data_IF_207359889910
#
_entry.id   IF_207359889910
#
_cell.length_a   1.000
_cell.length_b   1.000
_cell.length_c   1.000
_cell.angle_alpha   90.00
_cell.angle_beta   90.00
_cell.angle_gamma   90.00
#
_symmetry.space_group_name_H-M   'P 1'
#
loop_
_entity.id
_entity.type
_entity.pdbx_description
1 polymer ?
#
# COMPACT_ATOMS: atom_id res chain seq x y z
N UNK A 1 8.98 31.96 -18.56
CA UNK A 1 9.78 30.81 -17.34
C UNK A 1 8.31 29.58 -18.15
N UNK A 2 8.87 28.37 -17.81
CA UNK A 2 8.30 27.09 -18.25
C UNK A 2 7.12 27.26 -17.43
N UNK A 3 6.14 27.21 -17.72
CA UNK A 3 4.86 27.02 -16.60
C UNK A 3 5.20 25.67 -15.66
N UNK A 4 5.14 26.23 -14.55
CA UNK A 4 5.35 24.68 -13.73
C UNK A 4 3.74 23.62 -13.63
N UNK A 5 4.33 22.26 -14.25
CA UNK A 5 2.87 21.64 -14.91
C UNK A 5 2.50 20.76 -13.38
N UNK A 6 1.66 20.11 -13.19
CA UNK A 6 1.41 19.29 -12.50
C UNK A 6 2.12 17.90 -12.86
N UNK A 7 2.45 17.23 -13.88
CA UNK A 7 3.50 16.87 -14.21
C UNK A 7 5.23 17.11 -13.58
N UNK A 8 4.97 17.82 -14.15
CA UNK A 8 6.83 18.74 -13.32
C UNK A 8 6.72 18.80 -11.68
N UNK A 9 5.37 18.47 -11.31
CA UNK A 9 5.18 18.49 -9.41
C UNK A 9 5.23 17.10 -9.35
N UNK A 10 4.79 15.77 -10.01
CA UNK A 10 4.69 14.73 -9.83
C UNK A 10 6.39 13.93 -10.10
N UNK A 11 6.95 14.19 -10.77
CA UNK A 11 8.07 14.01 -11.48
C UNK A 11 9.30 14.64 -10.00
N UNK A 12 8.99 15.76 -9.57
CA UNK A 12 9.88 16.66 -8.02
C UNK A 12 9.55 15.92 -7.05
N UNK A 13 8.28 15.48 -6.88
CA UNK A 13 8.00 14.73 -5.70
C UNK A 13 8.40 13.09 -5.41
N UNK A 14 8.44 11.97 -6.65
CA UNK A 14 9.35 11.17 -6.92
C UNK A 14 10.77 12.11 -6.77
N UNK A 15 11.41 12.32 -7.01
CA UNK A 15 12.69 12.17 -6.94
C UNK A 15 13.16 13.27 -5.36
N UNK A 16 12.35 13.41 -4.94
CA UNK A 16 12.31 13.25 -3.22
C UNK A 16 12.28 12.14 -2.77
N UNK A 17 11.50 11.33 -3.10
CA UNK A 17 10.95 10.00 -2.38
C UNK A 17 12.58 8.98 -2.62
N UNK A 18 12.88 9.15 -4.00
CA UNK A 18 14.04 9.01 -4.32
C UNK A 18 15.44 9.17 -3.63
N UNK A 19 15.68 10.33 -3.37
CA UNK A 19 16.50 10.84 -2.49
C UNK A 19 16.20 9.90 -1.23
N UNK A 20 15.84 10.30 -1.19
CA UNK A 20 14.97 9.22 0.78
C UNK A 20 15.16 7.63 0.72
N UNK A 21 15.43 7.32 -0.23
CA UNK A 21 15.62 6.09 0.02
C UNK A 21 14.70 5.04 -0.76
N UNK A 22 13.39 5.47 -1.71
CA UNK A 22 12.59 5.25 -2.11
C UNK A 22 12.99 4.56 -3.47
N UNK A 23 12.77 3.28 -3.45
CA UNK A 23 12.68 3.09 -5.17
C UNK A 23 11.78 3.67 -5.70
N UNK A 24 11.29 3.81 -7.13
CA UNK A 24 10.70 4.59 -7.64
C UNK A 24 10.00 2.74 -8.79
N UNK A 25 8.63 2.98 -8.97
CA UNK A 25 7.89 1.90 -9.89
C UNK A 25 6.94 2.94 -11.02
N UNK A 26 6.60 2.76 -11.70
CA UNK A 26 5.42 2.93 -12.58
C UNK A 26 4.23 2.42 -13.03
N UNK A 27 3.68 2.71 -12.31
CA UNK A 27 1.82 1.67 -12.37
C UNK A 27 1.77 1.05 -13.19
N UNK A 28 1.67 1.36 -14.53
CA UNK A 28 1.35 0.99 -15.36
C UNK A 28 2.45 -0.49 -15.76
N UNK A 29 3.93 -0.18 -15.30
CA UNK A 29 4.83 -1.51 -15.79
C UNK A 29 4.26 -2.52 -14.76
N UNK A 30 4.06 -2.22 -13.17
CA UNK A 30 3.63 -3.30 -12.87
C UNK A 30 2.04 -3.60 -12.71
N UNK A 31 1.63 -3.45 -13.65
CA UNK A 31 -0.48 -3.91 -13.46
C UNK A 31 -0.11 -5.52 -14.14
N UNK A 32 -1.30 -6.18 -13.79
CA UNK A 32 -1.62 -7.28 -13.95
C UNK A 32 -1.22 -7.58 -15.47
N UNK A 33 -1.31 -7.01 -16.31
CA UNK A 33 -1.35 -6.69 -17.79
C UNK A 33 -0.11 -5.95 -18.20
N UNK A 34 0.47 -5.74 -18.00
CA UNK A 34 2.17 -4.96 -17.76
C UNK A 34 3.38 -5.51 -18.38
N UNK A 35 4.44 -5.00 -18.19
CA UNK A 35 5.72 -5.16 -18.74
C UNK A 35 6.39 -5.73 -17.87
N UNK A 36 6.17 -5.70 -16.67
CA UNK A 36 7.14 -6.68 -15.01
C UNK A 36 5.95 -6.82 -14.35
N UNK A 37 5.07 -7.15 -14.39
CA UNK A 37 3.41 -8.00 -13.55
C UNK A 37 4.09 -7.42 -12.37
N UNK A 38 3.38 -6.99 -11.47
CA UNK A 38 3.29 -7.46 -9.59
C UNK A 38 2.21 -7.11 -9.40
N UNK A 39 1.09 -7.28 -9.60
CA UNK A 39 -0.64 -7.49 -9.52
C UNK A 39 -0.90 -8.83 -10.09
N UNK A 40 -1.71 -10.12 -8.95
CA UNK A 40 -1.94 -10.70 -9.64
C UNK A 40 -2.84 -11.40 -10.69
N UNK A 41 -3.69 -10.58 -10.68
CA UNK A 41 -4.80 -10.86 -11.42
C UNK A 41 -5.76 -9.74 -11.97
N UNK A 42 -5.65 -8.72 -11.26
CA UNK A 42 -6.47 -7.17 -11.64
C UNK A 42 -6.06 -6.23 -11.44
N UNK A 43 -6.94 -5.08 -11.71
CA UNK A 43 -6.84 -3.39 -11.67
C UNK A 43 -7.02 -3.41 -10.16
N UNK A 44 -8.08 -4.44 -9.51
CA UNK A 44 -8.52 -3.90 -8.33
C UNK A 44 -7.51 -4.49 -7.18
N UNK A 45 -6.47 -5.39 -7.43
CA UNK A 45 -5.43 -5.88 -6.41
C UNK A 45 -4.36 -4.44 -6.32
N UNK A 46 -4.91 -4.10 -4.96
CA UNK A 46 -4.09 -2.97 -4.79
C UNK A 46 -2.65 -3.26 -3.72
N UNK A 47 -2.47 -4.26 -3.16
CA UNK A 47 -1.65 -5.28 -2.07
C UNK A 47 -0.59 -5.73 -3.05
N UNK A 48 0.87 -5.15 -4.00
CA UNK A 48 1.54 -5.66 -4.30
C UNK A 48 2.36 -7.50 -3.47
N UNK A 49 1.49 -8.31 -3.21
CA UNK A 49 1.75 -9.47 -2.10
C UNK A 49 3.24 -10.02 -2.29
N UNK A 50 3.33 -9.90 -3.22
CA UNK A 50 4.98 -11.13 -3.25
C UNK A 50 5.84 -10.00 -2.70
N UNK A 51 6.18 -8.83 -2.44
CA UNK A 51 6.72 -7.62 -2.15
C UNK A 51 6.06 -7.90 -0.54
N UNK A 52 4.64 -8.10 0.17
CA UNK A 52 4.54 -8.20 1.44
C UNK A 52 5.07 -9.96 1.94
N UNK A 53 5.43 -10.93 0.98
CA UNK A 53 5.81 -12.08 1.32
C UNK A 53 7.12 -11.75 1.89
N UNK A 54 7.71 -11.56 0.74
CA UNK A 54 9.88 -11.06 0.98
C UNK A 54 9.42 -10.45 2.24
N UNK A 55 8.87 -9.42 2.41
CA UNK A 55 8.84 -8.75 3.76
C UNK A 55 8.74 -9.15 5.26
N UNK A 56 7.64 -10.32 4.95
CA UNK A 56 7.24 -10.40 6.32
C UNK A 56 8.13 -11.71 6.33
N UNK A 57 8.90 -12.58 5.50
CA UNK A 57 10.10 -13.45 5.83
C UNK A 57 11.01 -12.97 5.96
N UNK A 58 11.23 -11.22 5.59
CA UNK A 58 12.63 -11.01 6.03
C UNK A 58 12.67 -10.39 7.37
N UNK A 59 11.65 -10.58 8.03
CA UNK A 59 11.11 -9.50 9.20
C UNK A 59 10.91 -10.41 10.34
N UNK A 60 10.13 -11.58 9.98
CA UNK A 60 9.96 -13.08 10.36
C UNK A 60 10.71 -14.60 10.45
N UNK A 61 12.26 -14.41 10.52
CA UNK A 61 12.82 -15.45 10.36
C UNK A 61 12.95 -16.75 11.06
N UNK A 62 12.39 -16.44 12.13
CA UNK A 62 12.02 -17.33 13.20
C UNK A 62 10.35 -18.11 13.13
N UNK A 63 9.56 -17.33 12.33
CA UNK A 63 8.18 -17.98 11.84
C UNK A 63 8.32 -18.65 11.09
N UNK A 64 7.94 -20.08 11.29
CA UNK A 64 7.12 -20.93 10.14
C UNK A 64 6.41 -20.15 8.62
N UNK A 65 6.52 -20.95 7.90
CA UNK A 65 6.61 -20.24 6.14
C UNK A 65 4.68 -20.22 6.18
N UNK A 66 4.63 -21.09 7.10
CA UNK A 66 2.82 -21.45 6.83
C UNK A 66 2.23 -20.57 7.84
N UNK A 67 2.90 -20.13 9.14
CA UNK A 67 2.60 -18.95 9.64
C UNK A 67 2.60 -17.58 9.30
N UNK A 68 3.58 -17.76 8.46
CA UNK A 68 3.93 -16.21 7.70
C UNK A 68 2.71 -16.31 6.95
N UNK A 69 2.05 -17.06 6.12
CA UNK A 69 1.40 -16.84 5.13
C UNK A 69 -0.33 -16.73 5.69
N UNK A 70 -0.38 -17.64 6.36
CA UNK A 70 -1.60 -17.51 7.23
C UNK A 70 -1.69 -15.63 7.91
N UNK A 71 -0.71 -15.01 8.20
CA UNK A 71 -0.79 -13.66 8.44
C UNK A 71 -1.02 -12.92 7.54
N UNK A 72 -0.61 -13.30 6.25
CA UNK A 72 -0.85 -12.05 5.11
C UNK A 72 -1.95 -12.61 4.86
N UNK A 73 -2.62 -13.99 5.01
CA UNK A 73 -4.27 -13.85 4.33
C UNK A 73 -5.07 -13.21 5.21
N UNK A 74 -4.65 -12.71 6.38
CA UNK A 74 -6.03 -12.45 8.04
C UNK A 74 -5.80 -10.55 7.21
N UNK A 75 -4.65 -10.41 6.31
CA UNK A 75 -4.86 -9.01 6.03
C UNK A 75 -5.26 -8.81 4.65
N UNK A 76 -5.08 -9.97 3.56
CA UNK A 76 -5.34 -9.51 2.52
C UNK A 76 -7.18 -9.97 2.59
N UNK A 77 -7.85 -10.28 3.64
CA UNK A 77 -9.14 -10.86 4.34
C UNK A 77 -10.02 -10.16 5.09
N UNK A 78 -9.33 -8.41 4.58
CA UNK A 78 -10.31 -7.92 5.75
C UNK A 78 -11.70 -7.17 4.60
N UNK A 79 -12.71 -8.25 5.04
CA UNK A 79 -13.86 -8.31 4.17
C UNK A 79 -15.44 -7.89 5.49
N UNK A 80 -14.42 -6.51 6.06
CA UNK A 80 -15.92 -6.06 6.58
C UNK A 80 -16.56 -5.10 6.08
N UNK A 81 -18.37 -4.93 5.66
CA UNK A 81 -18.38 -4.18 5.20
C UNK A 81 -18.93 -2.42 5.44
N UNK A 82 -17.80 -2.49 6.76
CA UNK A 82 -17.41 -0.82 7.57
C UNK A 82 -15.76 -0.36 6.85
N UNK A 83 -15.53 0.61 6.46
CA UNK A 83 -14.08 1.28 5.76
C UNK A 83 -13.82 1.13 7.46
N UNK A 84 -14.16 1.56 8.31
CA UNK A 84 -13.32 1.85 9.91
C UNK A 84 -12.66 1.23 10.50
N UNK A 85 -13.98 -0.12 10.35
CA UNK A 85 -13.88 -0.80 11.03
C UNK A 85 -12.72 -1.85 10.48
N UNK A 86 -12.43 -2.07 9.23
CA UNK A 86 -11.61 -2.50 8.44
C UNK A 86 -10.42 -1.74 8.98
N UNK A 87 -10.12 -0.30 8.82
CA UNK A 87 -8.90 0.52 9.58
C UNK A 87 -8.24 0.02 10.63
N UNK A 88 -9.16 0.13 11.27
CA UNK A 88 -8.89 -0.37 12.69
C UNK A 88 -8.08 -1.52 13.06
N UNK A 89 -8.86 -2.52 12.68
CA UNK A 89 -8.33 -3.63 12.44
C UNK A 89 -7.11 -3.86 11.76
N UNK A 90 -7.06 -3.09 10.74
CA UNK A 90 -5.47 -3.48 9.94
C UNK A 90 -4.29 -2.67 10.52
N UNK A 91 -5.04 -1.36 11.47
CA UNK A 91 -4.21 -0.62 12.38
C UNK A 91 -3.06 -1.34 12.98
N UNK A 92 -4.43 -2.35 14.09
CA UNK A 92 -3.90 -3.26 14.81
C UNK A 92 -3.04 -4.07 14.13
N UNK A 93 -3.46 -4.56 12.83
CA UNK A 93 -2.28 -5.35 12.50
C UNK A 93 -0.88 -4.57 12.23
N UNK A 94 -1.20 -3.45 11.95
CA UNK A 94 0.55 -3.18 11.44
C UNK A 94 0.91 -2.45 12.76
N UNK A 95 0.57 -2.37 14.19
CA UNK A 95 1.47 -1.61 14.97
C UNK A 95 1.15 -2.49 16.55
N UNK A 96 0.61 -3.77 16.54
CA UNK A 96 0.75 -4.91 17.31
C UNK A 96 1.07 -6.18 17.02
N UNK A 97 1.34 -6.05 15.19
CA UNK A 97 1.88 -7.43 14.65
C UNK A 97 -0.26 -8.68 14.13
N UNK A 98 0.25 -9.37 13.28
CA UNK A 98 -0.92 -10.34 13.48
C UNK A 98 -0.47 -11.57 13.98
N UNK A 99 -1.95 -11.45 14.90
CA UNK A 99 -1.88 -13.00 15.84
C UNK A 99 -1.93 -14.16 14.81
N UNK A 100 -1.45 -15.49 15.13
CA UNK A 100 -1.73 -16.51 14.60
C UNK A 100 -1.41 -17.89 15.55
N UNK A 101 -1.51 -18.68 15.50
CA UNK A 101 -1.88 -19.67 15.95
C UNK A 101 -0.96 -20.66 15.86
N UNK A 102 0.32 -21.29 16.75
CA UNK A 102 0.90 -22.61 16.89
C UNK A 102 0.69 -23.49 18.14
N UNK A 103 0.80 -24.64 17.07
CA UNK A 103 0.67 -25.70 17.99
C UNK A 103 1.90 -26.40 18.27
N UNK A 104 2.50 -26.08 19.81
CA UNK A 104 3.42 -26.59 20.26
C UNK A 104 3.26 -27.89 21.16
N UNK A 105 3.90 -29.20 21.45
CA UNK A 105 3.25 -30.11 22.29
C UNK A 105 2.10 -30.06 22.83
N UNK A 106 1.01 -29.87 21.61
CA UNK A 106 -0.50 -29.61 21.94
C UNK A 106 -0.76 -29.07 22.53
N UNK A 107 -0.61 -27.99 22.80
CA UNK A 107 -0.55 -26.38 23.28
C UNK A 107 -0.86 -25.45 22.10
N UNK A 108 -1.99 -24.63 22.18
CA UNK A 108 -2.34 -23.38 21.33
C UNK A 108 -0.96 -22.74 22.37
N UNK A 109 -0.24 -21.94 21.30
CA UNK A 109 0.90 -20.45 21.71
C UNK A 109 0.43 -19.40 20.50
N UNK A 110 -0.13 -18.28 20.99
CA UNK A 110 0.00 -17.43 20.31
C UNK A 110 1.18 -16.73 19.94
N UNK A 111 1.54 -16.81 18.55
CA UNK A 111 2.74 -15.91 17.84
C UNK A 111 2.06 -14.78 17.00
N UNK A 112 3.21 -13.91 16.91
CA UNK A 112 3.19 -12.51 16.44
C UNK A 112 3.81 -12.48 14.63
N UNK A 113 3.17 -11.91 14.06
CA UNK A 113 4.11 -11.92 12.50
C UNK A 113 4.20 -10.16 12.38
N UNK A 114 5.03 -9.62 12.07
CA UNK A 114 4.95 -8.66 12.08
C UNK A 114 5.11 -8.14 10.55
N UNK A 115 4.30 -6.90 9.93
CA UNK A 115 4.43 -6.59 8.65
C UNK A 115 5.10 -5.68 8.05
N UNK A 116 5.70 -4.60 9.48
CA UNK A 116 6.98 -3.60 9.17
C UNK A 116 7.91 -3.61 10.96
N UNK A 117 9.19 -3.64 10.60
CA UNK A 117 9.89 -3.58 11.14
C UNK A 117 10.42 -2.44 11.67
N UNK A 118 10.17 -1.93 12.86
CA UNK A 118 10.10 -0.53 13.52
C UNK A 118 11.31 -0.69 14.41
N UNK A 119 11.96 -1.73 14.62
CA UNK A 119 13.46 -1.79 15.45
C UNK A 119 14.16 -1.41 14.46
N UNK A 120 14.10 -1.99 13.25
CA UNK A 120 15.31 -1.93 12.13
C UNK A 120 14.57 -1.61 11.04
N UNK A 121 14.42 -0.22 10.72
CA UNK A 121 13.79 0.22 9.40
C UNK A 121 14.90 0.03 8.51
N UNK A 122 15.52 -0.34 8.16
CA UNK A 122 16.41 -0.88 6.34
C UNK A 122 15.71 -2.09 6.50
N UNK A 123 15.73 -2.68 6.85
CA UNK A 123 14.48 -4.19 6.93
C UNK A 123 13.38 -3.84 6.07
N UNK A 124 12.90 -2.65 5.78
CA UNK A 124 11.46 -2.73 5.09
C UNK A 124 11.75 -2.43 3.71
N UNK A 125 11.09 -2.69 2.92
CA UNK A 125 11.13 -1.60 1.59
C UNK A 125 10.23 -0.67 1.41
N UNK A 126 10.82 0.77 0.38
CA UNK A 126 9.67 1.62 0.23
C UNK A 126 9.89 2.15 -1.23
N UNK A 127 8.70 2.02 -1.33
CA UNK A 127 8.49 2.48 -2.77
C UNK A 127 7.66 3.66 -3.10
N UNK A 128 7.99 4.45 -4.28
CA UNK A 128 6.81 5.43 -4.57
C UNK A 128 6.47 5.00 -5.97
N UNK A 129 4.99 4.78 -6.34
CA UNK A 129 4.69 4.53 -7.48
C UNK A 129 3.79 5.62 -8.03
N UNK A 130 3.48 6.18 -9.05
CA UNK A 130 2.65 7.08 -9.60
C UNK A 130 1.87 6.17 -10.89
N UNK A 131 0.68 6.94 -11.15
CA UNK A 131 -0.06 6.45 -12.45
C UNK A 131 -0.86 5.14 -11.99
N UNK A 132 -0.93 4.56 -10.66
CA UNK A 132 -1.47 3.63 -10.07
C UNK A 132 -3.11 3.53 -10.26
N UNK A 133 -3.31 2.79 -11.56
CA UNK A 133 -5.09 2.73 -11.85
C UNK A 133 -5.57 1.61 -11.19
N UNK A 134 -6.38 2.27 -10.42
CA UNK A 134 -7.45 1.10 -9.73
C UNK A 134 -9.12 0.79 -10.25
N UNK A 135 -9.49 -0.09 -10.38
CA UNK A 135 -10.85 -0.70 -11.31
C UNK A 135 -11.65 -1.37 -9.99
N UNK A 136 -12.55 -1.11 -9.27
CA UNK A 136 -13.07 -1.24 -8.74
C UNK A 136 -15.01 -1.11 -8.69
N UNK A 137 -15.38 -1.87 -8.86
CA UNK A 137 -17.11 -1.91 -8.96
C UNK A 137 -17.27 -0.59 -10.14
N UNK A 138 -16.89 -0.97 -11.15
CA UNK A 138 -16.71 -0.42 -12.69
C UNK A 138 -16.15 1.71 -12.41
N UNK A 139 -15.45 1.83 -11.10
CA UNK A 139 -15.05 2.73 -10.73
C UNK A 139 -14.11 2.51 -11.34
N UNK A 140 -12.98 3.55 -12.48
CA UNK A 140 -11.74 3.58 -12.54
C UNK A 140 -11.14 5.02 -12.27
N UNK A 141 -10.15 4.89 -10.65
CA UNK A 141 -9.14 5.74 -10.55
C UNK A 141 -7.90 5.68 -10.38
N UNK A 142 -7.15 7.09 -10.19
CA UNK A 142 -6.00 7.05 -10.56
C UNK A 142 -5.17 8.18 -9.64
N UNK A 143 -4.69 7.39 -8.24
CA UNK A 143 -4.57 8.66 -7.61
C UNK A 143 -2.98 9.30 -8.27
N UNK A 144 -2.80 10.12 -7.47
CA UNK A 144 -1.43 10.85 -8.31
C UNK A 144 -0.10 10.03 -7.92
N UNK A 145 -0.11 9.70 -6.24
CA UNK A 145 1.42 9.03 -5.82
C UNK A 145 0.55 8.10 -4.75
N UNK A 146 0.92 6.92 -4.69
CA UNK A 146 1.11 6.09 -3.74
C UNK A 146 2.59 5.33 -2.93
N UNK A 147 2.75 5.45 -1.91
CA UNK A 147 3.24 4.93 -1.26
C UNK A 147 3.19 3.70 -0.37
N UNK A 148 4.30 2.65 -1.11
CA UNK A 148 4.22 1.59 -0.99
C UNK A 148 5.39 1.63 0.46
N UNK A 149 4.68 0.55 1.43
CA UNK A 149 5.50 0.06 2.52
C UNK A 149 5.53 -1.62 2.54
N UNK A 150 6.39 -2.63 2.24
CA UNK A 150 6.73 -3.66 2.40
C UNK A 150 5.87 -4.41 1.36
N UNK A 151 5.02 -3.44 -0.15
CA UNK A 151 4.02 -3.88 -0.36
C UNK A 151 2.63 -3.56 0.20
N UNK A 152 2.58 -2.83 1.14
CA UNK A 152 1.39 -2.63 1.48
C UNK A 152 1.46 -1.21 0.88
N UNK A 153 -0.12 -0.32 0.50
CA UNK A 153 0.08 0.97 0.20
C UNK A 153 -0.67 1.85 1.11
N UNK A 154 0.23 2.28 1.92
CA UNK A 154 -0.16 3.15 3.09
C UNK A 154 -0.02 4.97 3.22
N UNK A 155 0.15 5.16 1.97
CA UNK A 155 0.35 6.60 2.01
C UNK A 155 -0.40 6.78 0.43
N UNK A 156 -1.54 7.66 0.36
CA UNK A 156 -2.19 8.55 -0.98
C UNK A 156 -1.84 9.66 -0.88
N UNK A 157 -1.00 9.97 -2.26
CA UNK A 157 -0.27 11.79 -2.44
C UNK A 157 -1.63 12.06 -3.26
N UNK A 158 -2.29 13.23 -3.27
CA UNK A 158 -2.79 14.19 -4.44
C UNK A 158 -2.31 15.29 -4.30
N UNK A 159 -1.82 15.49 -5.70
CA UNK A 159 -0.86 16.73 -6.32
C UNK A 159 -2.04 17.91 -6.94
N UNK A 160 -1.66 19.03 -6.41
CA UNK A 160 -2.55 20.29 -7.20
C UNK A 160 -1.27 21.16 -7.39
N UNK A 161 -1.78 21.36 -8.47
CA UNK A 161 -1.05 22.69 -9.38
C UNK A 161 -0.85 23.80 -8.53
N UNK A 162 0.47 24.04 -7.64
CA UNK A 162 0.26 25.51 -7.21
C UNK A 162 0.25 27.17 -8.05
N UNK A 163 0.19 26.75 -9.62
CA UNK A 163 -0.08 27.93 -10.16
C UNK A 163 -1.50 28.13 -10.71
N UNK A 164 -2.66 27.20 -10.51
CA UNK A 164 -3.53 27.04 -10.67
C UNK A 164 -4.42 27.24 -9.72
N UNK A 165 -5.14 28.87 -9.35
CA UNK A 165 -5.88 29.53 -8.37
C UNK A 165 -7.10 28.64 -7.70
N UNK A 166 -7.78 27.71 -8.95
CA UNK A 166 -8.57 26.86 -8.60
C UNK A 166 -8.27 25.40 -8.06
N UNK A 167 -6.77 24.97 -7.77
CA UNK A 167 -6.50 23.99 -7.20
C UNK A 167 -6.43 24.35 -6.00
N UNK A 168 -7.08 24.08 -5.04
CA UNK A 168 -7.32 24.10 -3.71
C UNK A 168 -7.42 22.86 -2.69
N UNK A 169 -6.70 22.72 -1.76
CA UNK A 169 -6.23 22.15 -0.83
C UNK A 169 -7.87 21.17 -0.39
N UNK A 170 -8.84 22.04 -0.31
CA UNK A 170 -10.34 21.60 -0.36
C UNK A 170 -10.75 20.42 -1.46
N UNK A 171 -10.11 20.99 -3.24
CA UNK A 171 -10.32 20.45 -3.75
C UNK A 171 -9.70 18.73 -3.64
N UNK A 172 -8.60 18.84 -3.15
CA UNK A 172 -7.46 17.58 -3.47
C UNK A 172 -8.35 16.43 -1.92
N UNK A 173 -8.74 17.43 -0.41
CA UNK A 173 -9.68 16.61 0.05
C UNK A 173 -10.77 15.68 -0.25
N UNK A 174 -11.50 16.63 -1.46
CA UNK A 174 -12.93 16.14 -1.73
C UNK A 174 -12.32 15.01 -2.82
N UNK A 175 -11.27 14.97 -3.35
CA UNK A 175 -10.90 14.27 -4.26
C UNK A 175 -10.85 12.74 -3.43
N UNK A 176 -9.99 12.78 -2.43
CA UNK A 176 -9.49 11.61 -1.43
C UNK A 176 -10.56 11.04 -0.67
N UNK A 177 -12.04 11.93 -0.66
CA UNK A 177 -13.02 11.53 -0.16
C UNK A 177 -13.96 10.80 -1.22
N UNK A 178 -13.64 10.97 -2.73
CA UNK A 178 -14.43 10.49 -4.14
C UNK A 178 -14.07 8.98 -4.00
N UNK A 179 -12.24 9.41 -3.69
CA UNK A 179 -11.78 7.53 -3.67
C UNK A 179 -12.11 6.56 -2.50
N UNK A 180 -12.36 7.06 -1.47
CA UNK A 180 -12.49 6.61 -0.56
C UNK A 180 -13.71 5.31 -0.80
N UNK A 181 -15.21 6.33 -1.52
CA UNK A 181 -16.34 5.56 -1.78
C UNK A 181 -16.15 4.95 -3.00
N UNK A 182 -15.12 5.25 -4.58
CA UNK A 182 -15.24 4.57 -5.53
C UNK A 182 -14.27 3.48 -5.79
N UNK A 183 -13.09 3.43 -4.59
CA UNK A 183 -12.26 2.35 -4.77
C UNK A 183 -11.51 2.37 -3.21
N UNK A 184 -12.35 1.76 -2.34
CA UNK A 184 -12.28 1.26 -0.61
C UNK A 184 -11.26 0.34 -0.37
N UNK A 185 -11.12 -0.12 -1.55
CA UNK A 185 -10.53 -1.62 -1.19
C UNK A 185 -8.55 -0.68 -0.87
N UNK A 186 -8.16 0.26 -2.15
CA UNK A 186 -7.15 1.30 -1.53
C UNK A 186 -7.29 1.93 0.53
N UNK A 187 -8.07 1.97 1.02
CA UNK A 187 -7.97 2.58 1.69
C UNK A 187 -8.30 1.59 3.22
N UNK A 188 -8.77 0.31 2.49
CA UNK A 188 -8.79 -0.97 3.66
C UNK A 188 -9.75 -1.99 3.33
#
# INVERSE_FOLDING_TARGET
MPKLTEDHLEQHVIDLFKKHGFSYIYGPDIAFDGTAPEREASFADVVLVDRLRQAVARINPGVAEGLREEAIKKVLRLDNQNLIDNNEKFHGYLTNGVEVEEMVGGVRRGKKVWLVDYDNIDRNEFVVCNQFTIIENEKNKRPDVILFINGLPLVVLELKNPADENATVHKAFAQLQNYKTAIPSLFV
#
